data_IF_933434717365
#
_entry.id   IF_933434717365
#
_cell.length_a   1.000
_cell.length_b   1.000
_cell.length_c   1.000
_cell.angle_alpha   90.00
_cell.angle_beta   90.00
_cell.angle_gamma   90.00
#
_symmetry.space_group_name_H-M   'P 1'
#
loop_
_entity.id
_entity.type
_entity.pdbx_description
1 polymer ?
#
# COMPACT_ATOMS: atom_id res chain seq x y z
N UNK A 1 16.22 -18.17 14.83
CA UNK A 1 16.00 -16.47 14.43
C UNK A 1 14.64 -16.49 13.33
N UNK A 2 13.81 -15.43 13.70
CA UNK A 2 13.27 -14.71 13.05
C UNK A 2 13.47 -14.12 11.44
N UNK A 3 13.31 -14.36 10.30
CA UNK A 3 13.44 -13.23 9.37
C UNK A 3 12.89 -11.66 9.56
N UNK A 4 13.60 -11.16 9.66
CA UNK A 4 13.13 -9.24 9.91
C UNK A 4 12.91 -8.99 8.38
N UNK A 5 11.48 -8.54 8.27
CA UNK A 5 11.47 -7.95 7.45
C UNK A 5 10.82 -6.29 7.36
N UNK A 6 11.24 -5.25 6.67
CA UNK A 6 10.68 -3.97 5.97
C UNK A 6 9.53 -4.09 5.12
N UNK A 7 8.68 -3.53 5.85
CA UNK A 7 7.42 -3.10 4.20
C UNK A 7 6.91 -1.81 4.78
N UNK A 8 7.20 -1.11 3.05
CA UNK A 8 7.11 -0.49 2.88
C UNK A 8 4.87 0.00 2.65
N UNK A 9 4.50 0.18 3.63
CA UNK A 9 3.20 0.54 4.40
C UNK A 9 2.86 1.95 4.43
N UNK A 10 1.98 2.54 3.27
CA UNK A 10 1.06 3.19 2.78
C UNK A 10 -0.11 3.67 4.01
N UNK A 11 -1.00 1.96 4.31
CA UNK A 11 -2.31 2.45 5.13
C UNK A 11 -3.18 1.75 3.93
N UNK A 12 -2.61 1.96 2.84
CA UNK A 12 -3.71 1.25 1.44
C UNK A 12 -3.49 -0.11 1.39
N UNK A 13 -4.58 -0.27 0.46
CA UNK A 13 -5.11 -1.84 0.55
C UNK A 13 -3.93 -2.96 0.34
N UNK A 14 -3.01 -2.64 -0.84
CA UNK A 14 -1.86 -3.13 -1.07
C UNK A 14 -0.87 -3.32 -0.23
N UNK A 15 -0.15 -2.26 -0.04
CA UNK A 15 0.55 -2.69 1.04
C UNK A 15 0.28 -2.73 2.65
N UNK A 16 -1.43 -2.76 2.71
CA UNK A 16 -1.76 -3.87 4.50
C UNK A 16 -1.52 -5.33 4.09
N UNK A 17 -1.82 -5.61 2.75
CA UNK A 17 -2.17 -7.24 2.44
C UNK A 17 -0.66 -7.68 2.51
N UNK A 18 0.32 -7.16 2.17
CA UNK A 18 1.58 -7.42 1.79
C UNK A 18 2.66 -7.34 3.78
N UNK A 19 1.85 -6.32 3.99
CA UNK A 19 2.12 -6.46 5.65
C UNK A 19 1.53 -7.80 6.32
N UNK A 20 0.73 -7.76 6.35
CA UNK A 20 -0.17 -9.21 6.72
C UNK A 20 0.56 -10.58 6.40
N UNK A 21 0.86 -10.44 5.05
CA UNK A 21 1.39 -11.87 4.57
C UNK A 21 2.72 -12.04 4.83
N UNK A 22 3.64 -10.91 5.50
CA UNK A 22 4.47 -10.71 6.00
C UNK A 22 4.91 -11.65 7.43
N UNK A 23 3.38 -10.80 7.77
CA UNK A 23 3.19 -12.31 9.76
C UNK A 23 2.84 -12.90 9.29
N UNK A 24 1.65 -13.32 9.01
CA UNK A 24 1.37 -14.68 8.72
C UNK A 24 2.91 -16.33 8.15
N UNK A 25 3.87 -15.24 7.14
CA UNK A 25 5.03 -16.32 6.88
C UNK A 25 6.03 -15.85 8.41
N UNK A 26 5.43 -15.32 9.67
CA UNK A 26 6.48 -15.65 11.00
C UNK A 26 7.49 -14.28 10.83
N UNK A 27 7.47 -13.70 9.37
CA UNK A 27 8.51 -12.39 9.75
C UNK A 27 8.38 -11.58 11.06
N UNK A 28 9.45 -10.80 11.44
CA UNK A 28 9.85 -10.18 12.23
C UNK A 28 9.43 -8.93 11.31
N UNK A 29 7.92 -7.69 11.32
CA UNK A 29 7.72 -6.74 10.77
C UNK A 29 8.43 -6.06 10.87
N UNK A 30 8.77 -4.46 10.74
CA UNK A 30 8.95 -3.22 10.80
C UNK A 30 7.59 -2.20 9.48
N UNK A 31 6.48 -2.16 10.23
CA UNK A 31 6.34 -1.20 8.92
C UNK A 31 7.27 0.45 8.64
N UNK A 32 7.52 0.68 7.71
CA UNK A 32 7.60 1.87 6.93
C UNK A 32 6.93 2.52 6.12
N UNK A 33 6.44 4.31 7.00
CA UNK A 33 5.97 4.69 6.08
C UNK A 33 6.96 6.31 5.76
N UNK A 34 6.43 6.75 4.40
CA UNK A 34 6.78 8.24 3.89
C UNK A 34 6.56 8.96 4.21
N UNK A 35 6.54 9.98 4.50
CA UNK A 35 5.94 11.35 4.88
C UNK A 35 6.77 12.34 3.95
N UNK A 36 6.25 12.14 2.52
CA UNK A 36 6.83 13.39 1.82
C UNK A 36 5.90 14.39 1.58
N UNK A 37 5.41 14.76 2.11
CA UNK A 37 4.40 15.96 2.20
C UNK A 37 2.89 15.72 1.03
N UNK A 38 2.74 14.09 1.12
CA UNK A 38 1.67 13.94 0.43
C UNK A 38 0.23 14.89 0.77
N UNK A 39 -0.68 14.97 -0.13
CA UNK A 39 -2.17 15.90 -0.20
C UNK A 39 -2.89 15.38 1.16
N UNK A 40 -3.20 14.27 1.32
CA UNK A 40 -3.95 13.55 2.44
C UNK A 40 -2.46 12.87 3.42
N UNK A 41 -2.77 13.58 4.74
CA UNK A 41 -2.49 12.31 5.85
C UNK A 41 -2.90 11.24 6.19
N UNK A 42 -4.22 11.32 6.04
CA UNK A 42 -5.31 10.42 6.01
C UNK A 42 -4.54 8.74 6.08
N UNK A 43 -3.53 8.31 5.07
CA UNK A 43 -2.96 7.15 4.74
C UNK A 43 -1.92 6.88 5.86
N UNK A 44 -1.26 7.73 6.25
CA UNK A 44 -0.12 7.52 8.00
C UNK A 44 -1.18 7.19 8.76
N UNK A 45 -2.56 7.88 9.09
CA UNK A 45 -3.14 7.69 10.20
C UNK A 45 -3.88 6.08 9.96
N UNK A 46 -4.36 5.97 8.85
CA UNK A 46 -4.57 4.64 8.85
C UNK A 46 -3.70 3.18 8.83
N UNK A 47 -2.57 3.78 8.54
CA UNK A 47 -1.27 2.64 8.61
C UNK A 47 -0.92 2.62 10.43
N UNK A 48 -0.55 3.59 11.07
CA UNK A 48 -0.70 3.63 12.06
C UNK A 48 -2.01 3.05 13.02
N UNK A 49 -3.29 3.24 12.63
CA UNK A 49 -4.33 2.27 13.27
C UNK A 49 -4.28 1.09 13.16
N UNK A 50 -4.04 0.06 11.56
CA UNK A 50 -3.39 -1.15 11.38
C UNK A 50 -2.16 -1.79 12.33
N UNK A 51 -1.06 -0.85 12.47
CA UNK A 51 0.17 -0.88 13.14
C UNK A 51 -0.55 -1.19 14.45
N UNK A 52 -1.22 -0.74 15.40
CA UNK A 52 -1.51 -0.59 16.65
C UNK A 52 -2.46 -2.28 16.56
N UNK A 53 -3.43 -2.07 15.73
CA UNK A 53 -4.42 -3.17 15.29
C UNK A 53 -3.96 -4.65 15.34
N UNK A 54 -2.61 -4.78 14.38
CA UNK A 54 -1.47 -6.12 14.49
C UNK A 54 -0.29 -6.44 15.53
N UNK A 55 0.39 -4.87 16.47
CA UNK A 55 1.08 -5.35 17.04
C UNK A 55 2.54 -5.13 16.46
N UNK A 56 2.20 -4.14 15.29
CA UNK A 56 3.68 -3.87 14.56
C UNK A 56 4.41 -2.43 14.68
N UNK A 57 5.58 -2.93 15.12
CA UNK A 57 6.04 -1.47 15.39
C UNK A 57 6.16 -0.79 13.54
N UNK A 58 6.04 0.46 14.05
CA UNK A 58 6.37 1.35 12.63
C UNK A 58 7.39 2.63 12.79
N UNK A 59 7.53 2.88 12.17
CA UNK A 59 8.76 3.97 11.78
C UNK A 59 7.95 4.70 10.44
N UNK A 60 8.57 6.36 10.71
CA UNK A 60 8.01 7.30 9.35
C UNK A 60 9.30 8.00 9.27
N UNK A 61 9.82 7.92 7.71
CA UNK A 61 10.77 8.64 7.28
C UNK A 61 9.79 10.14 6.90
N UNK A 62 10.55 11.12 7.02
CA UNK A 62 10.44 12.30 6.60
C UNK A 62 11.55 12.64 5.65
N UNK A 63 10.24 12.96 4.34
CA UNK A 63 11.68 13.80 3.43
C UNK A 63 10.98 15.05 2.76
N UNK A 64 12.12 16.11 2.57
CA UNK A 64 11.27 16.98 1.94
C UNK A 64 11.79 16.76 0.76
N UNK A 65 10.95 17.36 -0.46
CA UNK A 65 10.97 17.03 -2.28
C UNK A 65 9.70 17.66 -2.41
N UNK A 66 10.71 19.18 -3.68
CA UNK A 66 9.82 19.76 -4.55
C UNK A 66 9.42 18.85 -5.91
N UNK A 67 7.89 18.34 -5.07
CA UNK A 67 7.41 17.60 -6.02
C UNK A 67 6.70 18.31 -7.08
N UNK A 68 7.07 17.76 -8.48
CA UNK A 68 5.69 18.14 -9.71
C UNK A 68 4.64 18.49 -8.83
N UNK A 69 3.88 19.46 -9.74
CA UNK A 69 2.24 19.79 -9.33
C UNK A 69 1.67 18.77 -10.06
N UNK A 70 0.53 17.91 -9.64
CA UNK A 70 0.18 16.90 -10.47
C UNK A 70 -1.92 17.17 -10.47
N UNK A 71 -2.15 16.51 -11.35
CA UNK A 71 -3.66 16.85 -11.20
C UNK A 71 -4.02 15.16 -11.29
N UNK A 72 -5.26 15.05 -9.89
CA UNK A 72 -5.92 14.32 -10.09
C UNK A 72 -6.99 13.39 -11.04
N UNK A 73 -6.86 12.65 -11.77
CA UNK A 73 -7.97 12.49 -12.75
C UNK A 73 -9.37 12.05 -11.57
N UNK A 74 -10.72 12.65 -12.53
CA UNK A 74 -11.76 12.30 -11.95
C UNK A 74 -12.62 11.54 -12.82
N UNK A 75 -13.74 11.16 -12.01
CA UNK A 75 -14.46 10.10 -12.46
C UNK A 75 -14.60 9.77 -14.22
N UNK A 76 -13.39 9.02 -13.83
CA UNK A 76 -12.95 7.86 -14.70
C UNK A 76 -13.50 6.36 -14.55
N UNK A 77 -13.89 5.48 -15.90
CA UNK A 77 -14.20 4.60 -15.43
C UNK A 77 -13.11 3.65 -15.53
N UNK A 78 -13.66 2.52 -14.96
CA UNK A 78 -12.62 0.97 -14.97
C UNK A 78 -11.58 0.70 -16.24
N UNK A 79 -12.28 0.83 -17.22
CA UNK A 79 -11.98 0.85 -18.67
C UNK A 79 -11.16 2.09 -19.09
N UNK A 80 -11.18 3.26 -18.64
CA UNK A 80 -10.07 4.62 -18.95
C UNK A 80 -9.27 4.29 -17.78
N UNK A 81 -9.56 4.06 -16.63
CA UNK A 81 -7.72 3.98 -15.83
C UNK A 81 -7.23 2.63 -16.40
N UNK A 82 -5.72 2.95 -16.33
CA UNK A 82 -4.68 2.39 -16.78
C UNK A 82 -5.18 2.51 -18.68
N UNK A 83 -5.68 2.85 -19.13
CA UNK A 83 -4.78 2.78 -20.67
C UNK A 83 -3.69 3.82 -21.22
N UNK A 84 -3.34 4.52 -19.86
CA UNK A 84 -2.31 5.58 -20.17
C UNK A 84 -1.48 5.97 -18.64
N UNK A 85 -0.66 6.41 -18.77
CA UNK A 85 -0.11 6.62 -17.55
C UNK A 85 -0.96 8.06 -16.77
N UNK A 86 -1.51 7.63 -15.95
CA UNK A 86 -2.55 8.76 -15.29
C UNK A 86 -1.75 10.05 -15.12
N UNK A 87 -2.33 11.13 -14.94
CA UNK A 87 -1.69 12.39 -14.59
C UNK A 87 -1.47 12.74 -13.26
N UNK A 88 -1.86 11.39 -12.46
CA UNK A 88 -1.45 11.37 -11.08
C UNK A 88 -0.12 10.85 -10.79
N UNK A 89 0.28 10.33 -11.52
CA UNK A 89 2.11 9.47 -11.66
C UNK A 89 2.92 10.42 -11.05
N UNK A 90 3.71 10.18 -9.88
CA UNK A 90 5.06 10.85 -9.45
C UNK A 90 5.95 10.09 -9.79
N UNK A 91 7.00 10.61 -11.08
CA UNK A 91 7.82 9.65 -11.46
C UNK A 91 9.40 9.45 -10.52
N UNK A 92 9.71 7.99 -10.20
CA UNK A 92 10.80 7.78 -9.64
C UNK A 92 9.89 7.18 -8.25
N UNK A 93 9.00 7.93 -7.80
CA UNK A 93 8.22 7.75 -6.40
C UNK A 93 8.56 6.81 -5.89
N UNK A 94 8.06 5.08 -6.34
CA UNK A 94 8.47 4.12 -6.26
C UNK A 94 9.63 3.43 -5.90
N UNK A 95 11.20 3.99 -6.94
CA UNK A 95 12.49 3.61 -6.78
C UNK A 95 12.93 5.04 -5.57
N UNK A 96 12.71 5.77 -5.37
CA UNK A 96 12.98 6.54 -4.46
C UNK A 96 12.56 5.48 -3.05
N UNK A 97 11.79 5.40 -2.65
CA UNK A 97 10.94 4.91 -1.23
C UNK A 97 11.53 3.31 -1.04
N UNK A 98 11.41 2.14 -2.21
CA UNK A 98 12.41 1.35 -2.61
C UNK A 98 13.97 1.24 -2.13
N UNK A 99 14.25 2.48 -2.77
CA UNK A 99 15.90 2.80 -1.90
C UNK A 99 15.89 2.83 -0.51
N UNK A 100 15.18 4.29 -0.19
CA UNK A 100 15.14 4.18 1.56
C UNK A 100 14.68 3.03 2.16
N UNK A 101 13.71 2.34 1.58
CA UNK A 101 13.62 0.85 2.68
C UNK A 101 14.70 -0.17 2.84
N UNK A 102 15.50 -0.19 1.55
CA UNK A 102 16.58 -1.05 1.06
C UNK A 102 18.19 -0.38 2.28
N UNK A 103 17.82 0.89 2.11
CA UNK A 103 18.95 1.67 3.34
C UNK A 103 18.39 1.40 4.08
N UNK A 104 17.71 1.73 4.83
CA UNK A 104 16.93 1.53 6.35
C UNK A 104 17.21 -0.47 6.50
N UNK A 105 16.55 -1.13 5.33
CA UNK A 105 16.78 -2.66 6.08
C UNK A 105 18.12 -3.02 5.90
N UNK A 106 19.04 -2.66 5.63
CA UNK A 106 20.97 -2.56 6.17
C UNK A 106 21.02 -2.25 7.24
N UNK A 107 20.30 -0.99 7.38
CA UNK A 107 21.13 -0.06 8.91
C UNK A 107 20.45 -1.26 9.81
N UNK A 108 19.28 -1.76 9.79
CA UNK A 108 18.87 -2.20 10.70
C UNK A 108 19.26 -3.89 10.52
N UNK A 109 19.77 -4.71 9.92
CA UNK A 109 20.09 -6.19 9.53
C UNK A 109 18.68 -6.64 9.28
N UNK A 110 17.62 -5.91 8.44
CA UNK A 110 16.77 -6.52 7.88
C UNK A 110 17.28 -7.36 6.65
N UNK A 111 16.56 -8.47 6.38
CA UNK A 111 16.81 -9.22 5.35
C UNK A 111 16.13 -9.19 3.86
N UNK A 112 15.03 -8.79 4.17
CA UNK A 112 13.55 -8.34 3.31
C UNK A 112 13.02 -7.08 3.07
N UNK A 113 12.87 -7.01 2.27
CA UNK A 113 11.88 -5.33 2.04
C UNK A 113 10.63 -5.70 0.96
N UNK A 114 9.40 -5.72 1.78
CA UNK A 114 8.35 -6.26 1.11
C UNK A 114 7.28 -4.35 0.70
N UNK A 115 6.62 -5.02 -0.98
CA UNK A 115 5.71 -4.00 -1.28
C UNK A 115 4.96 -4.20 -1.87
N UNK A 116 3.91 -3.33 -2.06
CA UNK A 116 2.63 -3.94 -2.47
C UNK A 116 3.16 -3.27 -4.18
N UNK A 117 3.66 -2.96 -4.51
CA UNK A 117 3.40 -2.99 -6.34
C UNK A 117 2.95 -4.26 -6.81
N UNK A 118 2.07 -3.36 -7.52
CA UNK A 118 0.94 -4.29 -8.38
C UNK A 118 1.34 -3.71 -9.85
N UNK A 119 1.56 -4.85 -10.70
CA UNK A 119 1.41 -5.22 -12.03
C UNK A 119 -0.22 -4.63 -13.23
N UNK A 120 -0.74 -5.54 -12.45
CA UNK A 120 -1.97 -5.64 -13.05
C UNK A 120 -2.92 -4.26 -12.66
N UNK A 121 -2.02 -3.09 -11.56
CA UNK A 121 -3.14 -1.99 -11.49
C UNK A 121 -3.55 -1.35 -12.59
N UNK A 122 -4.65 -0.93 -12.42
CA UNK A 122 -4.79 -0.05 -14.09
C UNK A 122 -4.34 1.48 -14.17
N UNK A 123 -3.71 1.29 -13.13
CA UNK A 123 -3.05 2.59 -13.09
C UNK A 123 -1.93 3.15 -14.24
N UNK A 124 -1.44 1.69 -14.99
CA UNK A 124 -0.43 1.82 -16.05
C UNK A 124 0.82 2.67 -15.60
N UNK A 125 1.13 2.75 -14.16
CA UNK A 125 2.74 3.10 -13.75
C UNK A 125 3.72 2.39 -14.19
N UNK A 126 4.96 2.70 -14.69
CA UNK A 126 5.96 2.17 -15.15
C UNK A 126 7.03 1.73 -14.40
N UNK A 127 6.81 2.42 -12.93
CA UNK A 127 7.40 2.14 -11.54
C UNK A 127 6.57 1.13 -10.79
N UNK A 128 5.44 0.08 -11.27
CA UNK A 128 5.14 -1.04 -10.81
C UNK A 128 5.00 -1.86 -11.86
N UNK A 129 5.50 -2.20 -12.93
CA UNK A 129 6.18 -3.27 -13.56
C UNK A 129 7.28 -4.21 -13.40
N UNK A 130 6.90 -5.51 -13.35
CA UNK A 130 7.76 -6.63 -13.38
C UNK A 130 9.48 -6.31 -13.56
N UNK A 131 9.63 -5.87 -15.16
CA UNK A 131 10.41 -5.29 -15.91
C UNK A 131 11.77 -4.19 -14.56
N UNK A 132 10.53 -3.34 -14.20
CA UNK A 132 11.20 -2.32 -13.09
C UNK A 132 12.05 -2.85 -11.98
N UNK A 133 10.90 -3.57 -11.53
CA UNK A 133 11.54 -4.58 -9.86
C UNK A 133 12.85 -5.44 -10.58
N UNK A 134 13.15 -5.84 -11.64
CA UNK A 134 14.15 -6.80 -11.83
C UNK A 134 15.16 -6.20 -12.22
N UNK A 135 15.29 -4.84 -12.95
CA UNK A 135 16.35 -4.14 -12.56
C UNK A 135 16.55 -2.91 -11.67
N UNK A 136 15.00 -3.20 -10.45
CA UNK A 136 15.64 -2.69 -9.23
C UNK A 136 16.66 -3.46 -8.35
N UNK A 137 15.97 -4.75 -8.45
CA UNK A 137 17.10 -6.06 -7.91
C UNK A 137 18.16 -5.85 -8.34
N UNK A 138 18.46 -5.49 -9.07
CA UNK A 138 20.15 -5.93 -9.86
C UNK A 138 21.06 -4.65 -9.64
N UNK A 139 20.25 -3.45 -9.47
CA UNK A 139 20.74 -2.04 -9.31
C UNK A 139 21.20 -2.46 -7.47
N UNK A 140 20.38 -2.48 -6.72
CA UNK A 140 20.59 -2.30 -5.28
C UNK A 140 21.17 -3.22 -4.93
N UNK A 141 21.49 -4.82 -5.34
CA UNK A 141 22.48 -5.60 -4.98
C UNK A 141 23.73 -4.89 -5.60
N UNK A 142 23.82 -4.05 -6.33
CA UNK A 142 25.55 -3.15 -6.46
C UNK A 142 25.70 -2.18 -5.76
N UNK A 143 24.27 -1.45 -5.07
CA UNK A 143 24.69 -0.47 -4.02
C UNK A 143 24.67 -1.17 -2.48
N UNK A 144 24.11 -2.22 -2.50
CA UNK A 144 24.14 -2.95 -1.28
C UNK A 144 24.19 -4.16 -1.64
N UNK A 145 25.70 -4.44 -1.08
CA UNK A 145 26.55 -5.93 -1.25
C UNK A 145 25.66 -6.74 -0.37
N UNK A 146 25.49 -7.49 -0.96
CA UNK A 146 24.55 -8.51 0.60
C UNK A 146 23.09 -8.01 1.23
N UNK A 147 22.51 -7.01 0.45
CA UNK A 147 21.47 -5.81 1.07
C UNK A 147 19.98 -7.44 1.05
N UNK A 148 18.99 -6.21 1.60
CA UNK A 148 17.45 -7.07 1.61
C UNK A 148 16.93 -7.95 0.41
N UNK A 149 16.13 -8.63 0.13
CA UNK A 149 15.91 -9.45 -0.75
C UNK A 149 14.60 -8.35 -1.15
N UNK A 150 13.71 -7.98 -1.96
CA UNK A 150 12.73 -7.52 -2.47
C UNK A 150 11.73 -8.30 -2.84
N UNK A 151 10.50 -8.18 -2.13
CA UNK A 151 9.20 -9.29 -2.05
C UNK A 151 8.35 -8.24 -2.32
N UNK A 152 7.49 -8.75 -3.90
CA UNK A 152 6.19 -8.13 -3.97
C UNK A 152 5.17 -9.38 -4.42
N UNK A 153 4.81 -9.27 -3.33
CA UNK A 153 3.78 -11.12 -3.15
C UNK A 153 2.57 -10.62 -4.22
N UNK A 154 2.07 -9.08 -4.39
CA UNK A 154 1.20 -9.05 -5.31
C UNK A 154 1.15 -8.62 -6.57
N UNK A 155 2.08 -8.82 -7.58
CA UNK A 155 2.52 -8.38 -8.61
C UNK A 155 1.70 -8.91 -9.93
N UNK A 156 1.33 -9.86 -9.72
CA UNK A 156 0.64 -10.59 -10.37
C UNK A 156 -1.14 -10.56 -9.89
N UNK A 157 -0.85 -9.95 -9.08
CA UNK A 157 -2.48 -10.18 -8.74
C UNK A 157 -3.52 -8.60 -9.11
N UNK A 158 -4.81 -9.08 -9.66
CA UNK A 158 -5.96 -7.96 -9.66
C UNK A 158 -6.35 -7.33 -8.74
N UNK A 159 -6.97 -6.09 -8.72
CA UNK A 159 -7.74 -5.58 -7.59
C UNK A 159 -8.64 -6.89 -6.68
N UNK A 160 -9.90 -7.22 -7.32
CA UNK A 160 -10.48 -8.03 -6.68
C UNK A 160 -9.87 -9.30 -5.96
N UNK A 161 -8.84 -9.78 -6.42
CA UNK A 161 -7.98 -10.70 -5.81
C UNK A 161 -7.17 -10.24 -4.39
N UNK A 162 -6.15 -9.15 -4.81
CA UNK A 162 -5.96 -8.21 -3.09
C UNK A 162 -7.34 -8.11 -2.60
N UNK A 163 -8.39 -7.92 -2.94
CA UNK A 163 -9.35 -7.50 -1.60
C UNK A 163 -9.80 -8.79 -1.34
N UNK A 164 -9.60 -9.92 -1.93
CA UNK A 164 -10.25 -11.45 -1.27
C UNK A 164 -8.90 -11.67 -0.40
N UNK A 165 -7.61 -11.29 -1.01
CA UNK A 165 -6.62 -11.79 0.54
C UNK A 165 -6.94 -10.77 1.39
N UNK A 166 -7.26 -9.88 1.41
CA UNK A 166 -7.15 -8.73 2.36
C UNK A 166 -8.45 -9.24 3.47
N UNK A 167 -9.76 -10.00 2.41
CA UNK A 167 -11.22 -10.13 3.58
C UNK A 167 -10.40 -11.41 4.05
N UNK A 168 -9.81 -12.40 3.67
CA UNK A 168 -8.83 -13.94 4.48
C UNK A 168 -8.26 -13.27 5.30
N UNK A 169 -7.57 -12.09 5.71
CA UNK A 169 -6.70 -11.71 6.52
C UNK A 169 -6.98 -10.63 7.25
N UNK A 170 -8.45 -10.78 7.63
CA UNK A 170 -9.42 -9.80 8.39
C UNK A 170 -9.39 -8.59 8.19
N UNK A 171 -9.44 -8.14 7.18
CA UNK A 171 -9.63 -6.77 6.93
C UNK A 171 -10.98 -6.41 6.19
N UNK A 172 -11.05 -5.50 6.25
CA UNK A 172 -12.93 -5.24 5.48
C UNK A 172 -12.56 -3.76 4.82
N UNK A 173 -13.40 -3.18 3.97
CA UNK A 173 -13.50 -1.90 3.26
C UNK A 173 -13.22 -0.97 3.31
N UNK A 174 -13.25 -0.43 5.04
CA UNK A 174 -12.89 0.66 5.58
C UNK A 174 -11.95 0.46 6.43
N UNK A 175 -10.99 -0.49 6.46
CA UNK A 175 -9.74 -0.58 7.25
C UNK A 175 -8.36 -0.05 6.59
N UNK A 176 -8.55 0.78 5.49
CA UNK A 176 -7.43 0.81 4.44
C UNK A 176 -7.68 1.94 3.99
N UNK A 177 -6.48 3.28 3.36
CA UNK A 177 -6.93 4.25 2.61
C UNK A 177 -6.21 4.28 1.50
N UNK A 178 -7.54 4.89 0.38
CA UNK A 178 -6.91 5.02 -0.87
C UNK A 178 -6.79 6.45 -1.83
N UNK A 179 -8.06 7.00 -1.04
CA UNK A 179 -8.38 8.28 -1.90
C UNK A 179 -7.07 9.51 -1.55
N UNK A 180 -6.68 9.69 -3.45
CA UNK A 180 -6.11 10.79 -3.49
C UNK A 180 -6.76 12.67 -3.20
N UNK A 181 -8.06 12.70 -2.85
CA UNK A 181 -8.34 14.01 -2.49
C UNK A 181 -9.58 13.62 -1.41
N UNK A 182 -9.15 13.28 -0.71
CA UNK A 182 -10.06 13.63 0.91
C UNK A 182 -10.68 15.07 1.28
N UNK A 183 -11.76 15.04 1.53
CA UNK A 183 -12.86 16.06 2.35
C UNK A 183 -11.93 16.08 3.61
N UNK A 184 -11.74 17.00 4.37
CA UNK A 184 -11.56 17.45 5.92
C UNK A 184 -12.95 17.52 6.51
N UNK A 185 -13.10 16.76 7.30
CA UNK A 185 -14.48 16.94 8.38
C UNK A 185 -13.98 16.83 9.61
N UNK A 186 -14.82 17.43 10.45
CA UNK A 186 -15.05 18.00 11.75
C UNK A 186 -14.61 15.91 12.66
N UNK A 187 -15.21 15.47 11.96
CA UNK A 187 -15.06 13.58 12.39
C UNK A 187 -13.68 13.25 11.44
N UNK A 188 -12.86 13.94 11.31
CA UNK A 188 -11.80 13.34 10.35
C UNK A 188 -11.81 13.09 8.37
N UNK A 189 -11.29 12.34 8.04
CA UNK A 189 -11.45 12.30 6.65
C UNK A 189 -12.19 11.63 5.92
N UNK A 190 -12.76 11.90 4.41
CA UNK A 190 -14.18 11.45 4.02
C UNK A 190 -13.81 11.34 2.81
N UNK A 191 -13.48 9.84 2.12
CA UNK A 191 -13.12 9.79 0.70
C UNK A 191 -14.28 10.55 -0.18
N UNK A 192 -13.33 11.44 -1.41
CA UNK A 192 -14.11 11.77 -2.29
C UNK A 192 -14.94 11.11 -3.22
N UNK A 193 -14.33 9.54 -3.43
CA UNK A 193 -16.06 8.63 -3.89
C UNK A 193 -15.24 8.78 -5.77
N UNK A 194 -14.64 9.97 -6.23
CA UNK A 194 -14.77 9.98 -7.39
C UNK A 194 -12.82 10.14 -8.20
N UNK A 195 -12.30 10.04 -7.36
CA UNK A 195 -10.62 9.76 -8.05
C UNK A 195 -10.60 8.55 -8.35
N UNK A 196 -9.59 8.06 -9.21
CA UNK A 196 -8.94 6.77 -9.55
C UNK A 196 -9.26 6.09 -8.58
N UNK A 197 -8.22 6.35 -7.29
CA UNK A 197 -7.90 5.55 -6.42
C UNK A 197 -9.30 5.01 -5.64
N UNK A 198 -10.36 5.54 -5.50
CA UNK A 198 -11.56 5.76 -5.39
C UNK A 198 -12.29 4.29 -5.81
N UNK A 199 -12.37 4.88 -7.21
CA UNK A 199 -12.90 4.20 -8.11
C UNK A 199 -12.06 2.46 -8.04
N UNK A 200 -10.78 2.17 -8.07
CA UNK A 200 -10.43 0.67 -7.72
C UNK A 200 -10.57 0.39 -6.60
N UNK A 201 -10.44 1.13 -5.40
CA UNK A 201 -10.97 0.68 -4.14
C UNK A 201 -12.36 0.11 -4.22
N UNK A 202 -13.52 0.77 -4.84
CA UNK A 202 -14.76 0.21 -4.99
C UNK A 202 -14.51 -0.86 -6.06
N UNK A 203 -14.06 -0.74 -7.01
CA UNK A 203 -14.66 -2.09 -7.93
C UNK A 203 -13.47 -3.77 -6.98
N UNK A 204 -12.20 -3.25 -6.52
CA UNK A 204 -11.91 -4.41 -5.35
C UNK A 204 -13.06 -4.92 -4.39
N UNK A 205 -13.82 -4.06 -4.19
CA UNK A 205 -14.89 -4.69 -2.94
C UNK A 205 -15.67 -5.29 -3.73
N UNK A 206 -16.21 -4.79 -4.91
CA UNK A 206 -17.72 -5.14 -5.14
C UNK A 206 -17.91 -6.72 -5.45
N UNK A 207 -16.32 -7.49 -5.41
CA UNK A 207 -16.92 -9.17 -5.28
C UNK A 207 -16.76 -9.58 -4.18
N UNK A 208 -16.51 -9.08 -3.12
CA UNK A 208 -16.35 -9.30 -1.88
C UNK A 208 -17.58 -9.34 -1.15
N UNK A 209 -18.05 -10.71 -0.19
CA UNK A 209 -19.32 -10.76 0.30
C UNK A 209 -19.72 -10.15 1.17
N UNK A 210 -20.50 -9.15 1.07
CA UNK A 210 -21.25 -8.39 2.05
C UNK A 210 -21.81 -9.01 3.61
N UNK A 211 -20.79 -8.97 4.36
CA UNK A 211 -21.52 -9.54 5.91
C UNK A 211 -22.99 -8.77 6.34
N UNK A 212 -23.57 -9.89 5.93
CA UNK A 212 -24.74 -9.76 6.65
C UNK A 212 -24.86 -9.46 8.30
N UNK A 213 -25.06 -8.62 8.62
CA UNK A 213 -25.35 -8.06 9.94
C UNK A 213 -25.68 -9.14 10.68
N UNK A 214 -24.95 -9.93 11.90
CA UNK A 214 -25.57 -10.83 12.20
C UNK A 214 -26.11 -10.11 13.32
N UNK A 215 -27.59 -10.07 13.59
CA UNK A 215 -28.45 -9.39 14.61
C UNK A 215 -27.94 -10.58 15.71
N UNK A 216 -27.43 -9.85 16.67
CA UNK A 216 -26.79 -10.17 17.93
C UNK A 216 -28.06 -10.45 18.93
N UNK A 217 -29.27 -11.13 18.47
CA UNK A 217 -29.81 -12.09 19.82
C UNK A 217 -29.47 -11.77 20.55
N UNK A 218 -29.65 -11.09 21.60
CA UNK A 218 -29.41 -10.58 23.23
C UNK A 218 -30.54 -11.42 23.30
N UNK A 219 -30.56 -12.83 24.30
CA UNK A 219 -30.93 -13.19 24.60
C UNK A 219 -31.51 -12.66 26.20
N UNK A 220 -32.57 -11.99 26.48
CA UNK A 220 -33.29 -11.60 27.95
C UNK A 220 -33.64 -13.48 28.78
N UNK A 221 -32.80 -13.46 29.60
CA UNK A 221 -33.31 -14.09 30.81
C UNK A 221 -32.58 -13.51 32.11
#
# INVERSE_FOLDING_TARGET
MSTKAIILHSGGLDSTVCLLLALEKGREVISLGIDYGQRSRAELEYALKLCKRFDVERKVLNIEWDKPKRVIPKSRSINEIGKEVSSAFLPGRNALFLVLACAEAAGIGASEVWTGINSIDYSGYPDCRPEFLEQFRKMINLAIPKGPEIIAPLISLSKPEIAKEAYRLGIRQGDTWSCYRPFNTNNGFVPCGECDACVLHKYAWEHIPKQTKVKSKMNKE
#
